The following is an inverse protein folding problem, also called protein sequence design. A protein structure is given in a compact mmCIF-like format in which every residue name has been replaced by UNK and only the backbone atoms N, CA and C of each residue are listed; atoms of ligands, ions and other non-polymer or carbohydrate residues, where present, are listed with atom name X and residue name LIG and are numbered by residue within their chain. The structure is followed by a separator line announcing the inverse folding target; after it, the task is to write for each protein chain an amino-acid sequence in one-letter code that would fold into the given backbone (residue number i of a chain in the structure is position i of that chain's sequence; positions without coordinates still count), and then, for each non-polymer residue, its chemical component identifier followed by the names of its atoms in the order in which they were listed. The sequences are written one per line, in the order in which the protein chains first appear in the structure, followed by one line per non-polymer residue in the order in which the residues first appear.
data_IF_230419137739
#
_entry.id   IF_230419137739
#
_cell.length_a   1.000
_cell.length_b   1.000
_cell.length_c   1.000
_cell.angle_alpha   90.00
_cell.angle_beta   90.00
_cell.angle_gamma   90.00
#
_symmetry.space_group_name_H-M   'P 1'
#
loop_
_entity.id
_entity.type
_entity.pdbx_description
1 polymer ?
#
# COMPACT_ATOMS: atom_id res chain seq x y z
N UNK A 1 3.36 6.32 21.10
CA UNK A 1 2.34 5.98 20.78
C UNK A 1 2.78 4.72 19.43
N UNK A 2 1.92 3.70 19.90
CA UNK A 2 2.23 2.50 18.72
C UNK A 2 1.46 2.55 17.13
N UNK A 3 2.06 2.65 16.26
CA UNK A 3 1.51 2.70 15.25
C UNK A 3 0.49 1.57 14.88
N UNK A 4 -0.39 1.75 14.17
CA UNK A 4 -1.43 0.83 13.85
C UNK A 4 -1.09 1.13 12.01
N UNK A 5 -0.74 0.00 11.01
CA UNK A 5 -0.50 -0.08 10.32
C UNK A 5 -1.41 -1.46 9.34
N UNK A 6 -2.07 -0.60 8.14
CA UNK A 6 -2.92 -1.11 7.51
C UNK A 6 -2.13 -1.94 6.54
N UNK A 7 -2.80 -3.74 6.18
CA UNK A 7 -1.43 -4.15 4.76
C UNK A 7 -3.02 -5.02 3.96
N UNK A 8 -2.90 -4.35 2.81
CA UNK A 8 -3.66 -5.30 1.59
C UNK A 8 -3.11 -6.33 1.44
N UNK A 9 -3.91 -7.73 0.90
CA UNK A 9 -3.17 -8.57 0.57
C UNK A 9 -2.59 -8.65 -1.05
N UNK A 10 -3.81 -7.69 -1.82
CA UNK A 10 -3.54 -7.56 -3.03
C UNK A 10 -3.97 -8.58 -3.83
N UNK A 11 -3.59 -8.96 -4.97
CA UNK A 11 -4.19 -10.09 -5.71
C UNK A 11 -4.04 -11.58 -5.18
N UNK A 12 -4.65 -12.10 -4.52
CA UNK A 12 -5.04 -13.32 -4.02
C UNK A 12 -4.46 -14.42 -4.91
N UNK A 13 -4.64 -14.46 -5.99
CA UNK A 13 -3.94 -15.86 -6.64
C UNK A 13 -2.32 -15.16 -6.56
N UNK A 14 -1.74 -14.27 -6.24
CA UNK A 14 -0.53 -13.66 -6.48
C UNK A 14 0.51 -13.75 -4.96
N UNK A 15 1.54 -13.25 -5.15
CA UNK A 15 2.56 -13.68 -3.93
C UNK A 15 1.79 -12.77 -2.69
N UNK A 16 0.46 -11.73 -2.83
CA UNK A 16 0.80 -10.47 -1.82
C UNK A 16 0.35 -11.66 -0.37
N UNK A 17 -0.40 -12.27 -0.32
CA UNK A 17 -0.86 -13.36 0.86
C UNK A 17 0.40 -14.19 1.35
N UNK A 18 1.12 -14.40 0.89
CA UNK A 18 2.06 -15.30 1.42
C UNK A 18 3.51 -14.20 2.05
N UNK A 19 3.86 -12.97 1.07
CA UNK A 19 4.47 -11.91 1.76
C UNK A 19 4.12 -11.65 3.06
N UNK A 20 2.52 -11.14 3.39
CA UNK A 20 1.75 -10.37 4.67
C UNK A 20 1.77 -11.79 6.14
N UNK A 21 1.59 -13.23 5.50
CA UNK A 21 1.65 -14.10 6.22
C UNK A 21 3.52 -14.41 6.68
N UNK A 22 4.45 -13.96 6.11
CA UNK A 22 5.96 -14.20 6.21
C UNK A 22 6.00 -12.75 7.35
N UNK A 23 5.71 -11.41 6.70
CA UNK A 23 5.69 -10.58 7.79
C UNK A 23 5.08 -10.62 8.94
N UNK A 24 4.37 -11.63 9.12
CA UNK A 24 3.65 -11.44 10.52
C UNK A 24 3.95 -12.23 11.03
N UNK A 25 4.97 -13.70 10.61
CA UNK A 25 5.74 -14.63 11.53
C UNK A 25 6.56 -13.69 12.02
N UNK A 26 7.38 -12.34 12.45
CA UNK A 26 8.32 -11.66 12.95
C UNK A 26 7.57 -10.53 13.56
N UNK A 27 8.43 -10.30 14.83
CA UNK A 27 7.56 -9.03 15.83
C UNK A 27 8.06 -7.49 14.83
N UNK A 28 6.81 -6.68 15.20
CA UNK A 28 7.09 -5.54 14.70
C UNK A 28 6.86 -4.45 15.90
N UNK A 29 7.50 -3.28 15.81
CA UNK A 29 7.17 -1.97 16.57
C UNK A 29 5.58 -0.90 16.28
N UNK A 30 5.01 -2.16 15.94
CA UNK A 30 3.70 -1.17 15.08
C UNK A 30 2.73 -2.41 15.37
N UNK A 31 1.18 -2.23 15.18
CA UNK A 31 0.11 -3.06 15.38
C UNK A 31 -0.03 -3.58 14.01
N UNK A 32 -0.33 -4.46 12.88
CA UNK A 32 -0.24 -4.77 11.69
C UNK A 32 -2.04 -5.93 11.88
N UNK A 33 -2.41 -4.79 10.73
CA UNK A 33 -3.85 -5.61 10.07
C UNK A 33 -3.57 -5.92 8.93
N UNK A 34 -4.34 -7.01 8.98
CA UNK A 34 -4.11 -7.40 7.28
C UNK A 34 -5.94 -7.09 7.18
N UNK A 35 -5.79 -6.65 5.38
CA UNK A 35 -7.20 -6.56 4.72
C UNK A 35 -7.16 -7.37 3.44
N UNK A 36 -8.21 -8.44 3.59
CA UNK A 36 -7.88 -9.17 2.39
C UNK A 36 -8.71 -10.81 2.86
N UNK A 37 -8.63 -11.58 2.15
CA UNK A 37 -9.72 -12.85 2.11
C UNK A 37 -9.02 -14.06 3.09
N UNK A 38 -9.90 -14.11 4.30
CA UNK A 38 -9.33 -15.21 5.59
C UNK A 38 -9.10 -16.49 4.87
N UNK A 39 -9.94 -16.88 4.67
CA UNK A 39 -9.73 -18.11 3.81
C UNK A 39 -8.15 -18.47 2.85
N UNK A 40 -8.33 -17.29 1.82
CA UNK A 40 -7.02 -17.96 1.19
C UNK A 40 -5.60 -17.52 1.85
N UNK A 41 -5.52 -16.31 3.23
CA UNK A 41 -4.72 -16.36 4.05
C UNK A 41 -4.31 -17.75 4.66
N UNK A 42 -5.41 -18.34 5.52
CA UNK A 42 -5.48 -19.61 6.07
C UNK A 42 -4.70 -20.85 5.06
N UNK A 43 -5.20 -20.88 3.79
CA UNK A 43 -4.76 -22.01 2.84
C UNK A 43 -3.41 -21.75 2.40
N UNK A 44 -3.06 -20.68 2.36
CA UNK A 44 -1.28 -20.33 2.60
C UNK A 44 -0.82 -20.49 3.67
N UNK A 45 -1.02 -20.22 4.64
CA UNK A 45 -0.91 -20.11 5.28
C UNK A 45 -0.24 -21.63 6.08
N UNK A 46 -0.74 -22.62 5.80
CA UNK A 46 -1.06 -24.11 5.70
C UNK A 46 -0.04 -25.03 4.95
N UNK A 47 -0.43 -24.13 3.60
CA UNK A 47 0.47 -24.78 2.40
C UNK A 47 2.00 -24.40 2.54
N UNK A 48 2.52 -22.78 2.96
CA UNK A 48 3.97 -22.36 3.54
C UNK A 48 4.28 -23.20 4.49
N UNK A 49 3.70 -24.25 5.61
CA UNK A 49 4.18 -24.33 6.61
C UNK A 49 4.42 -23.65 8.13
N UNK A 50 3.31 -22.22 7.89
CA UNK A 50 3.71 -21.25 8.47
C UNK A 50 2.64 -21.49 9.86
N UNK A 51 2.86 -20.83 11.01
CA UNK A 51 1.61 -21.00 11.93
C UNK A 51 1.19 -19.68 12.52
N UNK A 52 0.84 -19.03 11.61
CA UNK A 52 0.36 -17.83 11.92
C UNK A 52 -1.03 -17.99 12.31
N UNK A 53 -1.28 -17.06 13.58
CA UNK A 53 -2.86 -17.33 13.87
C UNK A 53 -3.35 -16.57 13.22
N UNK A 54 -4.73 -16.30 12.48
CA UNK A 54 -5.22 -15.86 12.09
C UNK A 54 -6.81 -15.27 13.00
N UNK A 55 -7.17 -14.32 13.31
CA UNK A 55 -8.04 -13.87 14.01
C UNK A 55 -8.78 -12.26 13.34
N UNK A 56 -10.46 -12.43 13.39
CA UNK A 56 -11.13 -11.16 13.11
C UNK A 56 -10.41 -9.85 13.85
N UNK A 57 -10.03 -8.77 13.08
CA UNK A 57 -9.95 -7.83 13.69
C UNK A 57 -11.22 -6.72 14.07
N UNK A 58 -11.39 -6.32 15.04
CA UNK A 58 -11.89 -5.68 15.83
C UNK A 58 -11.74 -3.82 15.99
N UNK A 59 -12.24 -2.92 15.44
CA UNK A 59 -12.25 -1.74 15.46
C UNK A 59 -12.27 -1.38 17.21
N UNK A 60 -12.12 -0.01 17.07
CA UNK A 60 -11.53 0.52 18.68
C UNK A 60 -10.54 0.13 19.56
N UNK A 61 -10.41 -0.67 19.58
CA UNK A 61 -9.41 -1.51 20.01
C UNK A 61 -7.58 -0.74 20.77
N UNK A 62 -7.24 -0.55 21.66
CA UNK A 62 -5.87 0.06 21.81
C UNK A 62 -4.86 -0.72 21.06
N UNK A 63 -3.89 0.16 20.83
CA UNK A 63 -3.02 -0.26 19.81
C UNK A 63 -2.42 -0.89 20.85
N UNK A 64 -1.04 -2.10 20.19
CA UNK A 64 -0.47 -3.45 20.71
C UNK A 64 0.89 -3.37 19.71
N UNK A 65 1.98 -3.43 20.47
CA UNK A 65 2.89 -3.89 19.06
C UNK A 65 2.71 -5.30 18.38
N UNK A 66 3.03 -5.59 17.37
CA UNK A 66 2.50 -7.02 16.78
C UNK A 66 3.73 -7.62 17.32
N UNK A 67 2.62 -8.97 17.94
CA UNK A 67 3.32 -9.95 18.13
C UNK A 67 3.56 -11.09 16.91
N UNK A 68 5.28 -11.88 16.70
CA UNK A 68 4.86 -12.67 15.92
C UNK A 68 4.60 -13.94 15.98
N UNK A 69 3.94 -14.59 14.96
CA UNK A 69 3.02 -15.31 14.44
C UNK A 69 1.62 -15.30 14.53
N UNK A 70 0.89 -13.80 14.85
CA UNK A 70 -0.22 -13.37 15.15
C UNK A 70 -0.92 -12.23 13.96
N UNK A 71 -1.96 -12.40 13.20
CA UNK A 71 -2.43 -11.53 12.52
C UNK A 71 -3.72 -11.02 12.73
N UNK A 72 -4.81 -9.93 12.88
CA UNK A 72 -6.05 -9.56 13.24
C UNK A 72 -6.16 -9.26 11.34
N UNK A 73 -7.38 -9.75 10.64
CA UNK A 73 -7.97 -10.08 9.57
C UNK A 73 -9.22 -8.90 9.44
N UNK A 74 -9.33 -8.14 8.47
CA UNK A 74 -10.50 -7.80 8.22
C UNK A 74 -10.86 -8.24 6.34
N UNK A 75 -11.80 -9.16 6.91
CA UNK A 75 -11.49 -10.48 5.78
C UNK A 75 -12.76 -9.63 4.90
N UNK A 76 -12.43 -9.42 3.60
CA UNK A 76 -13.04 -9.38 2.43
C UNK A 76 -13.03 -10.95 1.47
N UNK A 77 -14.39 -11.89 1.89
CA UNK A 77 -14.45 -12.73 0.89
C UNK A 77 -14.00 -12.34 -0.26
N UNK A 78 -13.76 -14.22 -1.60
CA UNK A 78 -13.90 -13.56 -2.72
C UNK A 78 -15.16 -14.28 -3.48
N UNK A 79 -15.40 -13.67 -4.85
CA UNK A 79 -15.99 -14.17 -5.56
C UNK A 79 -16.24 -15.86 -5.77
N UNK A 80 -14.95 -16.21 -6.19
CA UNK A 80 -14.97 -17.30 -6.53
C UNK A 80 -13.62 -17.85 -6.08
N UNK A 81 -13.38 -19.47 -5.40
CA UNK A 81 -12.38 -19.51 -5.01
C UNK A 81 -10.69 -19.85 -5.81
N UNK A 82 -9.59 -19.26 -4.97
CA UNK A 82 -8.36 -18.67 -5.18
C UNK A 82 -7.90 -19.85 -5.71
N UNK A 83 -7.04 -19.94 -6.94
CA UNK A 83 -5.91 -21.03 -7.29
C UNK A 83 -4.66 -20.40 -6.98
N UNK A 84 -3.55 -20.71 -6.49
CA UNK A 84 -2.46 -19.88 -6.51
C UNK A 84 -1.90 -19.50 -8.28
N UNK A 85 -1.40 -18.39 -8.07
CA UNK A 85 -0.93 -18.65 -10.07
C UNK A 85 -1.61 -18.46 -11.14
N UNK A 86 -3.37 -18.63 -10.91
CA UNK A 86 -4.33 -18.92 -11.65
C UNK A 86 -5.10 -17.21 -11.26
N UNK A 87 -5.16 -16.29 -12.14
CA UNK A 87 -5.90 -15.12 -12.19
C UNK A 87 -6.98 -15.26 -12.50
N UNK A 88 -8.56 -14.95 -11.65
CA UNK A 88 -9.59 -14.83 -12.02
C UNK A 88 -10.03 -13.10 -12.03
N UNK A 89 -10.82 -12.49 -13.30
CA UNK A 89 -11.30 -11.82 -13.17
C UNK A 89 -12.48 -11.13 -12.30
N UNK A 90 -13.00 -11.78 -12.00
CA UNK A 90 -14.29 -12.48 -10.90
C UNK A 90 -13.63 -11.80 -9.52
N UNK A 91 -12.14 -11.94 -8.80
CA UNK A 91 -12.13 -11.49 -8.11
C UNK A 91 -11.12 -10.50 -7.93
N UNK A 92 -10.78 -9.58 -8.89
CA UNK A 92 -10.36 -8.32 -9.48
C UNK A 92 -11.24 -7.13 -8.18
N UNK A 93 -12.58 -7.13 -8.01
CA UNK A 93 -13.50 -6.29 -6.82
C UNK A 93 -13.08 -6.62 -6.14
N UNK A 94 -12.62 -7.48 -5.71
CA UNK A 94 -12.02 -7.60 -4.20
C UNK A 94 -10.82 -6.87 -3.93
N UNK A 95 -10.00 -7.30 -4.98
CA UNK A 95 -8.50 -6.04 -4.76
C UNK A 95 -8.49 -4.81 -4.50
N UNK A 96 -9.66 -4.14 -5.16
CA UNK A 96 -10.09 -2.63 -5.14
C UNK A 96 -10.92 -2.16 -3.86
N UNK A 97 -11.89 -3.20 -3.26
CA UNK A 97 -12.41 -3.47 -1.85
C UNK A 97 -11.12 -3.17 -0.81
N UNK A 98 -10.04 -4.18 -0.95
CA UNK A 98 -9.07 -3.98 -0.12
C UNK A 98 -8.48 -2.30 0.01
N UNK A 99 -7.90 -1.96 -1.41
CA UNK A 99 -7.79 -0.86 -1.25
C UNK A 99 -8.69 0.61 -0.93
N UNK A 100 -9.48 -0.12 -1.13
CA UNK A 100 -10.93 1.41 -0.37
C UNK A 100 -10.90 1.71 1.19
N UNK A 101 -11.16 0.02 1.57
CA UNK A 101 -11.25 0.03 3.33
C UNK A 101 -10.22 0.21 3.55
N UNK A 102 -8.81 -0.32 3.26
CA UNK A 102 -7.64 0.52 4.10
C UNK A 102 -7.36 1.95 3.80
N UNK A 103 -7.35 2.43 2.51
CA UNK A 103 -8.03 4.36 2.78
C UNK A 103 -8.89 5.04 3.59
N UNK A 104 -10.15 3.77 3.72
CA UNK A 104 -10.77 4.97 4.74
C UNK A 104 -10.81 4.48 6.33
N UNK A 105 -9.92 3.46 6.53
CA UNK A 105 -9.03 3.08 7.75
C UNK A 105 -8.38 4.15 8.19
N UNK A 106 -7.71 4.40 7.24
CA UNK A 106 -6.52 5.42 7.28
C UNK A 106 -7.29 7.33 7.55
N UNK A 107 -7.81 7.40 6.76
CA UNK A 107 -8.54 8.55 6.45
C UNK A 107 -9.61 9.03 8.11
N UNK A 108 -10.13 7.83 8.86
CA UNK A 108 -10.34 7.67 9.92
C UNK A 108 -9.73 8.07 11.10
N UNK A 109 -8.26 7.88 10.52
CA UNK A 109 -7.32 7.75 11.43
C UNK A 109 -7.43 6.51 12.80
N UNK A 110 -7.79 5.34 12.00
CA UNK A 110 -8.14 4.35 12.88
C UNK A 110 -7.14 3.62 12.45
N UNK A 111 -5.96 3.45 11.44
CA UNK A 111 -4.89 3.10 11.18
C UNK A 111 -3.83 4.62 10.50
N UNK A 112 -3.00 4.46 11.04
CA UNK A 112 -1.58 5.47 10.68
C UNK A 112 -1.23 5.55 9.22
N UNK A 113 -0.87 4.41 9.03
CA UNK A 113 -0.47 4.22 7.47
C UNK A 113 -0.75 2.91 6.26
N UNK A 114 -0.47 2.72 4.93
CA UNK A 114 -0.83 1.76 4.77
C UNK A 114 0.21 1.05 3.84
N UNK A 115 0.16 -0.01 3.80
CA UNK A 115 1.08 -1.23 3.45
C UNK A 115 0.46 -1.24 2.34
N UNK A 116 1.09 -1.82 1.09
CA UNK A 116 0.05 -2.25 -0.40
C UNK A 116 0.84 -3.85 -0.95
N UNK A 117 0.16 -5.04 -1.01
CA UNK A 117 0.75 -6.07 -1.19
C UNK A 117 0.51 -5.62 -3.26
N UNK A 118 1.71 -6.22 -3.92
CA UNK A 118 0.81 -6.76 -5.11
C UNK A 118 -0.13 -6.83 -5.89
N UNK A 119 -0.64 -6.25 -6.67
CA UNK A 119 -2.00 -6.26 -7.61
C UNK A 119 -1.59 -6.91 -8.83
N UNK A 120 -2.28 -7.00 -10.01
CA UNK A 120 -2.12 -7.23 -11.33
C UNK A 120 -3.34 -6.60 -12.16
N UNK A 121 -2.32 -5.83 -12.35
CA UNK A 121 -3.54 -4.32 -13.27
C UNK A 121 -4.00 -4.54 -14.55
N UNK A 122 -3.50 -5.81 -15.16
CA UNK A 122 -4.27 -6.70 -16.74
C UNK A 122 -5.69 -6.93 -16.02
N UNK A 123 -5.79 -7.99 -14.87
CA UNK A 123 -6.56 -8.96 -14.59
C UNK A 123 -7.73 -7.58 -13.86
N UNK A 124 -7.20 -6.85 -13.17
CA UNK A 124 -8.68 -5.65 -13.06
C UNK A 124 -9.20 -5.21 -14.08
N UNK A 125 -8.14 -4.41 -15.40
CA UNK A 125 -8.85 -3.72 -16.28
C UNK A 125 -9.50 -4.90 -16.93
N UNK A 126 -9.06 -6.66 -17.06
CA UNK A 126 -10.13 -7.22 -17.98
C UNK A 126 -11.32 -7.41 -17.44
N UNK A 127 -11.25 -7.70 -16.05
CA UNK A 127 -12.95 -7.41 -15.34
C UNK A 127 -13.69 -5.85 -15.65
N UNK A 128 -13.19 -5.48 -16.40
CA UNK A 128 -13.86 -4.01 -16.32
C UNK A 128 -13.77 -2.87 -15.79
N UNK A 129 -13.11 -3.00 -14.81
CA UNK A 129 -12.16 -1.80 -13.50
C UNK A 129 -11.36 -1.25 -14.28
N UNK A 130 -10.97 0.40 -14.38
CA UNK A 130 -10.22 0.87 -14.89
C UNK A 130 -9.04 1.00 -14.01
N UNK A 131 -8.01 0.54 -13.98
CA UNK A 131 -7.43 0.71 -12.84
C UNK A 131 -5.04 1.13 -13.35
N UNK A 132 -4.93 2.14 -13.18
CA UNK A 132 -3.94 2.39 -13.57
C UNK A 132 -2.28 1.79 -12.46
N UNK A 133 -3.07 2.28 -11.38
CA UNK A 133 -1.19 1.63 -10.45
C UNK A 133 -2.09 2.47 -8.95
N UNK A 134 -1.38 2.10 -8.10
CA UNK A 134 -2.21 2.62 -6.67
C UNK A 134 -2.21 4.02 -6.65
N UNK A 135 -1.40 4.67 -7.03
CA UNK A 135 -1.15 6.12 -6.75
C UNK A 135 -2.06 6.70 -7.41
N UNK A 136 -2.56 6.21 -8.55
CA UNK A 136 -3.69 6.75 -8.98
C UNK A 136 -4.93 6.67 -8.29
N UNK A 137 -5.09 5.43 -8.16
CA UNK A 137 -6.51 4.84 -7.10
C UNK A 137 -6.59 5.42 -6.32
N UNK A 138 -5.55 6.08 -5.45
CA UNK A 138 -5.41 6.49 -3.98
C UNK A 138 -5.61 7.76 -4.12
N UNK A 139 -4.96 8.42 -5.10
CA UNK A 139 -5.04 10.23 -5.26
C UNK A 139 -6.56 10.35 -5.64
N UNK A 140 -7.10 9.52 -6.92
CA UNK A 140 -8.46 9.92 -7.12
C UNK A 140 -9.62 9.27 -5.71
N UNK A 141 -8.94 8.65 -4.43
CA UNK A 141 -10.30 8.37 -3.72
C UNK A 141 -9.85 9.24 -2.47
N UNK A 142 -8.43 10.18 -2.59
CA UNK A 142 -8.64 11.17 -1.42
C UNK A 142 -8.53 12.03 -2.31
N UNK A 143 -9.32 12.66 -3.32
CA UNK A 143 -9.48 13.65 -4.20
C UNK A 143 -8.25 14.67 -4.04
N UNK A 144 -6.45 13.99 -4.31
CA UNK A 144 -5.68 14.51 -3.66
C UNK A 144 -4.93 14.78 -5.70
N UNK A 145 -4.82 15.93 -5.56
CA UNK A 145 -4.69 16.71 -7.22
C UNK A 145 -3.44 16.36 -7.48
N UNK A 146 -2.23 16.17 -6.54
CA UNK A 146 -0.87 15.74 -6.86
C UNK A 146 -0.01 15.06 -6.14
N UNK A 147 -0.24 13.64 -6.24
CA UNK A 147 0.21 13.12 -5.61
C UNK A 147 1.75 12.78 -5.77
N UNK A 148 2.67 12.60 -5.08
CA UNK A 148 4.10 12.80 -4.68
C UNK A 148 4.93 11.62 -4.61
N UNK A 149 6.05 10.88 -5.35
CA UNK A 149 6.16 9.74 -5.37
C UNK A 149 7.38 9.74 -4.80
N UNK A 150 8.25 9.46 -3.39
CA UNK A 150 9.09 9.28 -2.58
C UNK A 150 9.95 8.10 -2.38
N UNK A 151 10.71 7.82 -3.04
CA UNK A 151 11.74 6.62 -2.83
C UNK A 151 13.14 6.94 -1.97
N UNK A 152 12.89 5.62 -0.71
CA UNK A 152 13.64 5.42 0.16
C UNK A 152 14.55 4.60 0.40
N UNK A 153 15.85 4.77 0.82
CA UNK A 153 16.76 3.60 0.94
C UNK A 153 17.75 3.92 2.01
N UNK A 154 17.79 3.60 3.05
CA UNK A 154 18.09 3.96 4.47
C UNK A 154 18.53 5.94 4.50
N UNK A 155 19.48 6.36 4.13
CA UNK A 155 19.45 7.86 4.81
C UNK A 155 19.03 8.99 3.13
N UNK A 156 18.84 7.76 2.27
CA UNK A 156 18.99 8.38 0.72
C UNK A 156 17.35 8.47 0.67
N UNK A 157 16.22 9.65 0.21
CA UNK A 157 14.77 10.18 0.07
C UNK A 157 15.19 10.70 -1.40
N UNK A 158 14.67 10.02 -2.16
CA UNK A 158 14.31 10.40 -3.96
C UNK A 158 13.07 11.21 -3.84
N UNK A 159 12.58 12.51 -4.29
CA UNK A 159 10.99 12.82 -4.76
C UNK A 159 11.52 12.94 -6.09
N UNK A 160 10.20 11.85 -6.68
CA UNK A 160 10.33 12.38 -8.17
C UNK A 160 9.05 13.70 -8.74
N UNK A 161 9.56 14.43 -9.35
CA UNK A 161 9.16 15.70 -10.05
C UNK A 161 8.18 15.09 -11.03
N UNK A 162 8.56 14.12 -12.08
CA UNK A 162 7.58 13.70 -12.96
C UNK A 162 7.54 11.56 -12.77
N UNK A 163 6.55 11.43 -13.13
CA UNK A 163 6.40 9.81 -13.18
C UNK A 163 5.46 9.56 -14.89
N UNK A 164 5.90 8.27 -14.87
CA UNK A 164 5.08 7.40 -16.43
C UNK A 164 5.16 8.25 -17.71
N UNK A 165 6.31 9.45 -17.91
CA UNK A 165 6.72 9.99 -18.79
C UNK A 165 7.25 9.10 -19.82
N UNK A 166 7.34 9.80 -21.26
CA UNK A 166 8.84 9.46 -22.03
C UNK A 166 9.90 10.06 -21.64
N UNK A 167 11.09 10.02 -21.79
CA UNK A 167 11.83 10.56 -21.10
C UNK A 167 12.34 11.54 -21.78
N UNK A 168 12.09 12.16 -23.60
CA UNK A 168 11.79 13.09 -24.18
C UNK A 168 10.85 13.94 -23.66
N UNK A 169 9.64 13.71 -23.22
CA UNK A 169 8.72 14.81 -22.25
C UNK A 169 9.01 15.56 -21.28
N UNK A 170 10.03 14.74 -20.25
CA UNK A 170 10.37 15.18 -19.46
C UNK A 170 10.93 16.54 -19.29
N UNK A 171 11.47 17.23 -19.81
CA UNK A 171 11.90 18.24 -19.99
C UNK A 171 11.05 19.45 -20.22
N UNK A 172 9.56 19.35 -20.57
CA UNK A 172 8.82 20.53 -20.78
C UNK A 172 7.83 20.20 -19.96
N UNK A 173 7.34 19.08 -19.39
CA UNK A 173 7.18 18.80 -18.39
C UNK A 173 6.84 19.43 -16.70
N UNK A 174 8.49 19.60 -16.65
CA UNK A 174 9.16 20.57 -15.45
C UNK A 174 8.90 21.81 -15.95
N UNK A 175 7.53 22.53 -15.22
CA UNK A 175 7.53 23.76 -14.87
C UNK A 175 8.04 24.72 -13.87
N UNK A 176 8.25 25.80 -13.59
CA UNK A 176 8.28 26.45 -11.92
C UNK A 176 6.96 25.86 -11.39
N UNK A 177 5.94 26.21 -11.83
CA UNK A 177 4.38 25.74 -11.18
C UNK A 177 4.75 24.42 -10.91
N UNK A 178 4.50 23.90 -11.64
CA UNK A 178 4.67 22.02 -11.11
C UNK A 178 5.79 21.51 -10.03
N UNK A 179 6.80 21.97 -10.05
CA UNK A 179 8.14 21.89 -9.68
C UNK A 179 7.58 22.85 -7.77
N UNK A 180 7.45 23.36 -7.70
CA UNK A 180 6.88 24.65 -6.33
C UNK A 180 5.65 23.70 -6.37
N UNK A 181 4.47 23.49 -7.28
CA UNK A 181 3.25 22.43 -6.27
C UNK A 181 4.05 21.26 -5.88
N UNK A 182 5.02 20.52 -6.59
CA UNK A 182 5.47 18.95 -5.64
C UNK A 182 6.41 19.47 -4.49
N UNK A 183 7.07 20.80 -4.49
CA UNK A 183 7.92 20.69 -3.21
C UNK A 183 7.06 20.74 -2.51
N UNK A 184 6.16 22.11 -2.22
CA UNK A 184 4.94 22.08 -0.85
C UNK A 184 4.54 20.42 -0.66
N UNK A 185 4.06 20.27 -1.46
CA UNK A 185 3.47 18.76 -0.95
C UNK A 185 4.35 17.92 -0.33
N UNK A 186 5.63 17.55 -0.76
CA UNK A 186 6.76 16.83 -0.22
C UNK A 186 7.02 17.58 1.13
N UNK A 187 7.10 18.50 1.50
CA UNK A 187 7.64 19.61 2.43
C UNK A 187 6.08 19.41 3.46
N UNK A 188 5.46 19.77 2.80
CA UNK A 188 3.84 19.13 3.82
C UNK A 188 3.83 17.83 4.43
N UNK A 189 4.01 16.85 3.31
CA UNK A 189 3.80 15.34 4.23
C UNK A 189 5.76 15.25 4.68
N UNK A 190 6.74 15.29 4.76
CA UNK A 190 7.75 15.06 5.70
C UNK A 190 7.52 15.82 6.89
N UNK A 191 6.87 17.02 6.95
CA UNK A 191 6.50 17.46 8.24
C UNK A 191 6.22 16.70 9.13
N UNK A 192 4.58 16.12 8.10
CA UNK A 192 3.72 15.24 9.15
C UNK A 192 4.04 13.87 9.80
N UNK A 193 5.40 13.56 8.75
CA UNK A 193 6.65 12.13 9.68
C UNK A 193 7.74 12.78 10.15
N UNK A 194 7.41 13.58 10.63
CA UNK A 194 8.56 14.40 11.52
C UNK A 194 10.42 14.16 10.69
N UNK A 195 10.49 14.95 9.14
CA UNK A 195 11.14 15.26 8.68
C UNK A 195 11.22 16.64 8.64
N UNK A 196 12.39 17.51 8.69
CA UNK A 196 12.38 18.46 8.99
C UNK A 196 13.02 19.37 8.00
N UNK A 197 13.83 18.76 7.12
CA UNK A 197 14.64 19.49 5.54
C UNK A 197 14.69 18.88 4.57
N UNK A 198 14.33 19.65 3.48
CA UNK A 198 14.68 19.51 2.22
C UNK A 198 15.96 19.73 1.80
N UNK A 199 16.98 19.19 1.14
CA UNK A 199 17.70 19.51 0.55
C UNK A 199 17.66 19.01 -0.94
N UNK A 200 17.89 20.46 -1.73
CA UNK A 200 18.00 20.32 -3.58
C UNK A 200 19.35 20.32 -3.15
N UNK A 201 19.70 18.85 -4.51
CA UNK A 201 20.96 18.78 -5.05
C UNK A 201 21.05 20.33 -6.11
N UNK A 202 22.07 20.78 -5.10
CA UNK A 202 22.69 22.05 -5.59
C UNK A 202 23.85 20.80 -6.83
N UNK A 203 23.16 21.19 -8.14
CA UNK A 203 24.47 19.95 -8.84
C UNK A 203 25.39 21.46 -9.11
N UNK A 204 26.92 21.12 -8.68
CA UNK A 204 27.72 21.36 -9.05
C UNK A 204 28.65 20.25 -9.29
N UNK A 205 28.64 19.93 -10.86
CA UNK A 205 29.52 19.29 -11.27
C UNK A 205 29.14 19.43 -12.91
N UNK A 206 29.55 19.90 -13.23
CA UNK A 206 30.49 20.48 -14.60
C UNK A 206 31.73 19.42 -14.66
#
# INVERSE_FOLDING_TARGET
MIPRLVITTGESAGIGPDIVLATAAASWPAQLVAVGCMETLAARNQALGLNVSLAPYTSGQNTAEHRANTLPVINIPLNKPCTPALLNPDNAGQVLAQLELATELCRAQECHAMVTAPVHKGIINTAGMPFSGHTEFLANKTSTDAPVMLLTAGALKVALATTHLPLSAVPESITPHSLEKSLRVLAGGLKSVSYTHLTLPTSLAV
#
